data_IF_008726779808
#
_entry.id   IF_008726779808
#
_cell.length_a   1.000
_cell.length_b   1.000
_cell.length_c   1.000
_cell.angle_alpha   90.00
_cell.angle_beta   90.00
_cell.angle_gamma   90.00
#
_symmetry.space_group_name_H-M   'P 1'
#
loop_
_entity.id
_entity.type
_entity.pdbx_description
1 polymer ?
#
# COMPACT_ATOMS: atom_id res chain seq x y z
N UNK A 1 5.28 4.75 25.47
CA UNK A 1 5.76 4.55 24.48
C UNK A 1 4.51 4.44 23.31
N UNK A 2 3.43 5.27 22.79
CA UNK A 2 2.61 4.82 21.91
C UNK A 2 2.99 3.84 21.17
N UNK A 3 3.10 2.92 20.63
CA UNK A 3 2.09 2.35 19.65
C UNK A 3 2.50 2.01 18.38
N UNK A 4 3.84 1.40 18.36
CA UNK A 4 4.46 0.82 16.35
C UNK A 4 3.26 -0.30 16.63
N UNK A 5 2.04 0.18 16.12
CA UNK A 5 1.30 -1.06 15.71
C UNK A 5 1.77 -1.50 14.38
N UNK A 6 1.91 -2.61 14.17
CA UNK A 6 3.62 -2.62 12.99
C UNK A 6 2.51 -2.48 11.82
N UNK A 7 4.11 -1.40 11.58
CA UNK A 7 4.54 -0.95 10.31
C UNK A 7 4.17 -2.35 9.19
N UNK A 8 4.50 -3.32 9.66
CA UNK A 8 4.61 -4.34 8.97
C UNK A 8 3.27 -5.12 8.77
N UNK A 9 2.34 -5.03 9.05
CA UNK A 9 0.90 -5.53 9.28
C UNK A 9 0.34 -4.37 8.01
N UNK A 10 0.52 -2.91 8.56
CA UNK A 10 0.16 -2.17 7.38
C UNK A 10 0.97 -2.28 6.04
N UNK A 11 1.78 -2.71 5.70
CA UNK A 11 2.46 -2.86 4.54
C UNK A 11 1.70 -4.52 4.15
N UNK A 12 1.30 -5.27 4.59
CA UNK A 12 1.00 -6.74 4.63
C UNK A 12 -0.62 -6.66 3.77
N UNK A 13 -0.66 -5.58 4.71
CA UNK A 13 -2.98 -4.90 4.34
C UNK A 13 -2.55 -4.13 3.01
N UNK A 14 -1.61 -3.44 2.52
CA UNK A 14 -1.65 -2.71 1.58
C UNK A 14 -1.58 -3.95 0.50
N UNK A 15 -0.42 -4.65 0.36
CA UNK A 15 -0.23 -5.35 -0.65
C UNK A 15 -1.34 -6.51 -0.50
N UNK A 16 -2.00 -7.10 -0.11
CA UNK A 16 -3.53 -7.41 0.08
C UNK A 16 -3.95 -6.80 -1.03
N UNK A 17 -4.22 -5.89 -0.23
CA UNK A 17 -5.97 -4.87 -0.91
C UNK A 17 -4.93 -5.04 -2.56
N UNK A 18 -4.20 -4.11 -3.02
CA UNK A 18 -3.55 -3.99 -4.42
C UNK A 18 -3.40 -5.21 -4.79
N UNK A 19 -3.05 -6.58 -4.36
CA UNK A 19 -3.22 -7.54 -5.05
C UNK A 19 -4.20 -8.26 -5.28
N UNK A 20 -5.80 -7.80 -5.02
CA UNK A 20 -6.97 -8.21 -4.84
C UNK A 20 -7.74 -7.29 -6.09
N UNK A 21 -6.83 -5.68 -6.02
CA UNK A 21 -7.27 -4.66 -6.47
C UNK A 21 -6.99 -3.83 -7.71
N UNK A 22 -5.78 -4.68 -8.11
CA UNK A 22 -4.86 -4.26 -8.96
C UNK A 22 -4.58 -2.90 -8.88
N UNK A 23 -4.86 -2.13 -9.18
CA UNK A 23 -4.33 -0.53 -8.66
C UNK A 23 -6.03 0.02 -8.21
N UNK A 24 -5.09 1.24 -6.90
CA UNK A 24 -6.36 1.69 -6.56
C UNK A 24 -6.24 2.92 -6.52
N UNK A 25 -6.67 4.24 -6.28
CA UNK A 25 -6.76 5.26 -5.97
C UNK A 25 -6.08 5.62 -4.41
N UNK A 26 -5.18 6.55 -4.45
CA UNK A 26 -4.95 6.84 -2.98
C UNK A 26 -5.37 7.61 -1.68
N UNK A 27 -6.89 7.82 -2.12
CA UNK A 27 -7.99 7.80 -1.17
C UNK A 27 -8.39 6.44 -0.80
N UNK A 28 -8.88 5.73 -2.01
CA UNK A 28 -9.80 4.30 -1.93
C UNK A 28 -9.02 3.22 -0.90
N UNK A 29 -7.39 3.36 -1.34
CA UNK A 29 -6.35 2.15 -0.29
C UNK A 29 -6.32 2.90 0.98
N UNK A 30 -6.56 4.28 1.45
CA UNK A 30 -6.41 4.58 2.71
C UNK A 30 -7.69 4.19 3.36
N UNK A 31 -8.72 4.30 2.57
CA UNK A 31 -10.32 3.82 2.93
C UNK A 31 -10.29 2.70 3.12
N UNK A 32 -9.48 1.79 2.45
CA UNK A 32 -9.78 -0.32 2.57
C UNK A 32 -8.95 -0.38 3.99
N UNK A 33 -7.92 0.39 4.17
CA UNK A 33 -6.50 0.15 5.04
C UNK A 33 -7.23 1.13 6.89
N UNK A 34 -8.37 1.94 6.82
CA UNK A 34 -9.00 2.61 7.45
C UNK A 34 -10.25 1.41 8.38
N UNK A 35 -10.62 0.85 7.27
CA UNK A 35 -11.38 -0.30 7.74
C UNK A 35 -10.79 -1.14 8.13
N UNK A 36 -9.80 -1.60 7.70
CA UNK A 36 -8.84 -2.59 8.32
C UNK A 36 -8.07 -2.25 9.47
N UNK A 37 -9.15 -0.95 10.14
CA UNK A 37 -8.26 -0.50 11.69
C UNK A 37 -7.02 -0.08 11.66
N UNK A 38 -6.26 0.19 10.06
CA UNK A 38 -5.44 1.07 10.16
C UNK A 38 -5.66 3.14 10.11
N UNK A 39 -5.00 3.71 11.33
CA UNK A 39 -5.12 4.92 10.98
C UNK A 39 -4.65 6.04 9.41
N UNK A 40 -5.24 6.61 9.50
CA UNK A 40 -5.29 7.28 8.06
C UNK A 40 -4.07 8.25 7.80
N UNK A 41 -3.73 8.38 9.15
CA UNK A 41 -2.16 9.26 8.84
C UNK A 41 -0.87 7.75 8.69
N UNK A 42 -1.26 6.86 8.96
CA UNK A 42 -0.10 5.68 9.25
C UNK A 42 -0.39 5.17 7.56
N UNK A 43 -1.61 5.18 7.18
CA UNK A 43 -1.79 4.11 6.16
C UNK A 43 -1.02 5.00 4.90
N UNK A 44 -1.54 6.62 5.65
CA UNK A 44 -0.68 7.62 4.30
C UNK A 44 1.31 7.18 4.15
N UNK A 45 1.54 7.63 5.69
CA UNK A 45 2.85 7.06 5.82
C UNK A 45 3.19 5.93 5.12
N UNK A 46 2.87 4.53 5.36
CA UNK A 46 2.95 2.99 4.40
C UNK A 46 3.04 3.40 3.27
N UNK A 47 2.48 3.58 2.63
CA UNK A 47 1.61 4.26 1.44
C UNK A 47 3.33 4.72 0.49
N UNK A 48 3.09 5.88 1.08
CA UNK A 48 4.52 6.57 0.87
C UNK A 48 5.89 5.63 0.98
N UNK A 49 6.07 5.24 1.69
CA UNK A 49 7.29 4.74 2.34
C UNK A 49 7.59 3.58 1.59
N UNK A 50 6.26 2.69 0.95
CA UNK A 50 6.69 1.75 0.48
C UNK A 50 6.44 2.23 -1.34
N UNK A 51 6.12 3.77 -1.57
CA UNK A 51 6.31 4.05 -3.04
C UNK A 51 7.74 4.20 -2.96
N UNK A 52 8.57 4.82 -2.00
CA UNK A 52 9.79 5.31 -1.92
C UNK A 52 10.61 3.96 -2.06
N UNK A 53 10.41 2.76 -1.36
CA UNK A 53 11.01 1.59 -1.62
C UNK A 53 10.88 1.04 -3.27
N UNK A 54 9.70 1.69 -3.99
CA UNK A 54 9.38 1.10 -5.23
C UNK A 54 8.82 -0.16 -4.91
N UNK A 55 8.04 -0.82 -4.05
CA UNK A 55 7.15 -1.73 -3.56
C UNK A 55 6.06 -1.56 -4.09
N UNK A 56 5.77 0.06 -4.73
CA UNK A 56 4.53 0.09 -4.91
C UNK A 56 4.92 1.50 -6.34
N UNK A 57 4.05 1.48 -6.81
CA UNK A 57 4.41 2.32 -8.18
C UNK A 57 3.07 3.02 -8.55
N UNK A 58 3.18 4.38 -9.05
CA UNK A 58 1.65 5.41 -9.15
C UNK A 58 1.80 4.90 -10.59
N UNK A 59 0.46 4.81 -11.54
CA UNK A 59 0.06 4.17 -12.66
C UNK A 59 -0.02 5.99 -13.02
N UNK A 60 -0.38 5.76 -14.78
CA UNK A 60 -0.75 7.04 -15.35
C UNK A 60 -2.04 7.41 -15.17
N UNK A 61 -2.84 6.77 -14.46
CA UNK A 61 -4.00 7.24 -13.87
C UNK A 61 -4.21 7.61 -12.40
N UNK A 62 -2.74 7.87 -11.84
CA UNK A 62 -2.52 7.89 -10.39
C UNK A 62 -3.10 7.06 -9.28
N UNK A 63 -3.18 5.89 -9.71
CA UNK A 63 -3.42 4.96 -9.03
C UNK A 63 -1.79 3.90 -8.36
N UNK A 64 -2.00 3.93 -7.36
CA UNK A 64 -1.26 2.87 -6.79
C UNK A 64 -1.30 1.88 -7.19
N UNK A 65 -0.08 1.12 -7.93
CA UNK A 65 -0.16 -0.38 -7.78
C UNK A 65 0.96 -1.09 -6.86
N UNK A 66 0.94 -2.55 -7.17
CA UNK A 66 2.09 -2.98 -6.51
C UNK A 66 2.63 -3.36 -7.72
N UNK A 67 3.91 -2.89 -7.33
CA UNK A 67 5.44 -3.05 -8.32
C UNK A 67 5.90 -4.60 -7.98
N UNK A 68 4.79 -5.31 -8.60
CA UNK A 68 5.28 -6.76 -9.00
C UNK A 68 6.88 -7.04 -9.54
N UNK A 69 7.82 -7.13 -8.95
CA UNK A 69 8.98 -7.11 -9.80
C UNK A 69 8.53 -8.30 -10.65
N UNK A 70 8.20 -8.14 -12.07
CA UNK A 70 8.24 -8.94 -13.19
C UNK A 70 9.09 -9.98 -13.21
N UNK A 71 9.05 -11.17 -12.21
CA UNK A 71 10.30 -12.11 -12.64
C UNK A 71 10.26 -12.08 -13.51
N UNK A 72 11.01 -11.84 -14.34
CA UNK A 72 11.80 -12.51 -16.08
C UNK A 72 12.19 -13.65 -15.60
N UNK A 73 11.82 -15.03 -15.80
CA UNK A 73 12.25 -16.27 -16.14
C UNK A 73 11.11 -16.86 -17.25
N UNK A 74 11.88 -16.09 -18.49
CA UNK A 74 12.23 -17.40 -19.52
C UNK A 74 11.50 -18.50 -19.98
#
# INVERSE_FOLDING_TARGET
>A
MPGTVDNEIAIKRVKTILAKHKSLSPPELIQLMEEGGIAKSEARRVAWHMLDRGEIVVDRQMHFTLQTKKKGDD
#
